data_IF_210433310653
#
_entry.id   IF_210433310653
#
_cell.length_a   1.000
_cell.length_b   1.000
_cell.length_c   1.000
_cell.angle_alpha   90.00
_cell.angle_beta   90.00
_cell.angle_gamma   90.00
#
_symmetry.space_group_name_H-M   'P 1'
#
loop_
_entity.id
_entity.type
_entity.pdbx_description
1 polymer ?
#
# COMPACT_ATOMS: atom_id res chain seq x y z
N UNK A 1 -2.16 31.44 3.75
CA UNK A 1 -1.78 30.46 4.19
C UNK A 1 -1.55 30.54 5.62
N UNK A 2 -0.61 31.75 5.94
CA UNK A 2 -0.11 31.71 7.13
C UNK A 2 -1.17 33.53 7.99
N UNK A 3 -1.81 33.28 8.32
CA UNK A 3 -3.02 34.43 8.63
C UNK A 3 -4.36 34.52 8.95
N UNK A 4 -4.58 33.38 8.69
CA UNK A 4 -5.85 32.50 9.49
C UNK A 4 -5.92 32.61 11.35
N UNK A 5 -6.45 33.24 12.32
CA UNK A 5 -6.62 33.68 13.80
C UNK A 5 -6.69 32.14 13.85
N UNK A 6 -8.32 31.41 12.79
CA UNK A 6 -8.54 30.06 13.26
C UNK A 6 -8.03 28.74 13.23
N UNK A 7 -6.97 28.89 12.38
CA UNK A 7 -6.23 27.71 12.52
C UNK A 7 -6.80 27.34 10.95
N UNK A 8 -6.77 27.95 10.23
CA UNK A 8 -7.02 27.40 8.57
C UNK A 8 -5.75 26.25 8.07
N UNK A 9 -6.48 25.30 7.77
CA UNK A 9 -5.76 24.18 7.42
C UNK A 9 -4.30 23.69 7.46
N UNK A 10 -4.07 24.01 8.95
CA UNK A 10 -2.91 23.89 10.14
C UNK A 10 -3.66 23.54 11.31
N UNK A 11 -4.69 22.07 11.47
CA UNK A 11 -4.83 21.52 12.79
C UNK A 11 -4.94 20.25 12.45
N UNK A 12 -4.67 19.82 11.16
CA UNK A 12 -5.24 18.72 10.23
C UNK A 12 -4.12 17.76 10.30
N UNK A 13 -4.13 16.33 9.98
CA UNK A 13 -3.52 14.86 8.95
C UNK A 13 -2.17 15.44 9.27
N UNK A 14 -1.84 16.51 8.49
CA UNK A 14 -0.51 17.43 8.53
C UNK A 14 0.24 17.10 9.98
N UNK A 15 -0.27 17.54 10.33
CA UNK A 15 0.51 17.33 12.10
C UNK A 15 0.87 16.03 12.52
N UNK A 16 -0.02 14.90 11.88
CA UNK A 16 0.01 13.41 12.22
C UNK A 16 1.19 12.91 11.39
N UNK A 17 1.24 13.54 10.45
CA UNK A 17 2.69 13.14 9.18
C UNK A 17 3.53 12.43 10.59
N UNK A 18 4.62 13.27 11.25
CA UNK A 18 5.43 12.56 11.83
C UNK A 18 5.03 11.11 13.16
N UNK A 19 3.30 11.79 13.41
CA UNK A 19 3.34 10.46 14.36
C UNK A 19 2.86 9.17 13.24
N UNK A 20 2.66 9.30 11.89
CA UNK A 20 2.49 8.30 10.86
C UNK A 20 3.59 7.65 10.64
N UNK A 21 5.31 8.36 10.71
CA UNK A 21 6.27 7.91 10.46
C UNK A 21 6.69 6.96 11.57
N UNK A 22 6.25 7.77 13.12
CA UNK A 22 6.70 6.61 14.02
C UNK A 22 5.88 5.70 13.98
N UNK A 23 4.90 5.73 13.69
CA UNK A 23 4.16 4.47 13.77
C UNK A 23 4.07 3.28 12.85
N UNK A 24 4.89 3.55 11.78
CA UNK A 24 4.95 2.71 10.61
C UNK A 24 5.76 1.79 10.99
N UNK A 25 6.55 1.59 11.33
CA UNK A 25 7.88 0.16 11.53
C UNK A 25 6.85 -0.24 12.65
N UNK A 26 6.38 0.03 13.61
CA UNK A 26 5.55 -1.00 14.54
C UNK A 26 4.47 -1.47 13.59
N UNK A 27 4.04 -1.26 12.27
CA UNK A 27 2.66 -2.03 11.70
C UNK A 27 3.78 -3.02 10.93
N UNK A 28 4.95 -3.09 10.53
CA UNK A 28 6.29 -4.28 10.07
C UNK A 28 6.13 -4.84 11.26
N UNK A 29 6.66 -4.73 12.19
CA UNK A 29 6.71 -5.58 13.64
C UNK A 29 5.05 -6.40 13.87
N UNK A 30 3.98 -5.98 14.02
CA UNK A 30 2.61 -6.41 14.26
C UNK A 30 2.71 -7.27 13.03
N UNK A 31 2.74 -6.70 11.92
CA UNK A 31 2.58 -8.45 10.79
C UNK A 31 3.97 -9.30 10.53
N UNK A 32 4.85 -9.06 10.94
CA UNK A 32 5.91 -9.93 11.64
C UNK A 32 5.40 -10.85 12.56
N UNK A 33 4.95 -10.37 13.42
CA UNK A 33 4.56 -11.23 14.65
C UNK A 33 3.13 -11.69 14.64
N UNK A 34 2.12 -11.38 13.81
CA UNK A 34 1.33 -11.90 13.87
C UNK A 34 0.59 -12.73 12.12
N UNK A 35 1.69 -12.59 11.01
CA UNK A 35 1.40 -13.10 9.79
C UNK A 35 0.77 -14.03 9.82
N UNK A 36 1.22 -15.29 11.25
CA UNK A 36 0.49 -16.98 10.79
C UNK A 36 -1.15 -16.98 11.73
N UNK A 37 -1.31 -15.87 12.41
CA UNK A 37 -2.70 -15.64 12.60
C UNK A 37 -3.93 -15.20 11.39
N UNK A 38 -4.82 -16.38 10.77
CA UNK A 38 -4.94 -16.02 9.84
C UNK A 38 -6.13 -14.85 10.21
N UNK A 39 -7.01 -14.72 11.32
CA UNK A 39 -7.90 -13.72 11.12
C UNK A 39 -7.15 -12.23 11.27
N UNK A 40 -6.19 -12.59 12.24
CA UNK A 40 -5.46 -10.91 11.82
C UNK A 40 -4.75 -10.61 10.10
N UNK A 41 -4.41 -11.37 9.95
CA UNK A 41 -3.69 -11.37 8.13
C UNK A 41 -5.46 -11.34 7.29
N UNK A 42 -6.40 -11.49 7.56
CA UNK A 42 -7.91 -10.97 6.92
C UNK A 42 -7.90 -9.92 7.17
N UNK A 43 -8.29 -9.22 8.20
CA UNK A 43 -8.53 -8.18 8.79
C UNK A 43 -7.37 -6.86 8.10
N UNK A 44 -6.16 -7.01 7.94
CA UNK A 44 -5.15 -6.48 7.63
C UNK A 44 -5.67 -6.44 5.68
N UNK A 45 -5.35 -7.18 5.55
CA UNK A 45 -5.81 -7.78 4.29
C UNK A 45 -7.02 -6.60 3.20
N UNK A 46 -8.06 -6.73 4.19
CA UNK A 46 -9.23 -6.47 4.01
C UNK A 46 -9.00 -4.53 4.18
N UNK A 47 -8.38 -4.42 5.29
CA UNK A 47 -8.35 -2.69 4.94
C UNK A 47 -7.21 -2.34 4.38
N UNK A 48 -6.05 -2.93 4.03
CA UNK A 48 -5.57 -2.91 2.52
C UNK A 48 -5.91 -2.45 1.45
N UNK A 49 -7.03 -3.15 1.06
CA UNK A 49 -7.69 -3.51 -0.27
C UNK A 49 -8.53 -2.04 -0.13
N UNK A 50 -9.08 -1.87 1.00
CA UNK A 50 -10.02 -0.75 1.09
C UNK A 50 -9.19 0.46 0.85
N UNK A 51 -8.18 0.47 1.09
CA UNK A 51 -7.38 1.66 0.93
C UNK A 51 -6.56 1.72 0.15
N UNK A 52 -6.00 0.73 -0.40
CA UNK A 52 -6.06 0.90 -2.18
C UNK A 52 -6.80 1.28 -2.99
N UNK A 53 -8.00 0.90 -3.06
CA UNK A 53 -8.99 1.21 -4.03
C UNK A 53 -9.12 2.63 -3.31
N UNK A 54 -9.60 3.18 -2.72
CA UNK A 54 -9.97 4.85 -2.10
C UNK A 54 -8.50 5.65 -3.14
N UNK A 55 -7.36 4.84 -2.83
CA UNK A 55 -6.15 5.67 -3.12
C UNK A 55 -6.00 5.51 -4.40
N UNK A 56 -6.63 4.85 -5.44
CA UNK A 56 -6.02 4.61 -6.61
C UNK A 56 -6.85 5.15 -7.44
N UNK A 57 -8.41 5.30 -6.77
CA UNK A 57 -9.48 6.25 -7.36
C UNK A 57 -9.24 7.89 -7.41
N UNK A 58 -8.17 7.69 -6.28
CA UNK A 58 -8.10 9.58 -5.84
C UNK A 58 -6.72 9.90 -6.95
N UNK A 59 -5.79 8.75 -6.99
CA UNK A 59 -4.70 9.23 -7.83
C UNK A 59 -5.24 9.31 -9.64
N UNK A 60 -6.31 8.18 -10.23
CA UNK A 60 -6.64 8.29 -11.29
C UNK A 60 -7.79 9.68 -11.22
N UNK A 61 -8.28 10.12 -10.50
CA UNK A 61 -9.56 11.17 -10.70
C UNK A 61 -9.10 12.44 -9.97
N UNK A 62 -8.91 13.10 -8.68
CA UNK A 62 -8.95 13.91 -7.74
C UNK A 62 -8.00 13.70 -6.69
N UNK A 63 -7.02 14.26 -6.36
CA UNK A 63 -7.18 14.60 -5.11
C UNK A 63 -7.28 15.56 -4.06
N UNK A 64 -7.98 16.67 -4.81
CA UNK A 64 -8.35 17.94 -4.38
C UNK A 64 -10.34 17.45 -3.96
N UNK A 65 -9.86 17.11 -2.87
CA UNK A 65 -11.51 17.01 -1.53
C UNK A 65 -11.09 18.15 -0.86
N UNK A 66 -12.07 18.61 -0.80
CA UNK A 66 -12.77 20.33 0.40
C UNK A 66 -12.75 19.53 1.64
N UNK A 67 -12.59 19.98 2.29
CA UNK A 67 -12.80 19.66 3.97
C UNK A 67 -14.33 20.08 3.98
N UNK A 68 -15.02 19.07 5.41
CA UNK A 68 -16.53 19.06 5.33
C UNK A 68 -16.84 20.87 5.47
N UNK A 69 -16.02 21.48 6.33
CA UNK A 69 -16.72 22.93 6.33
C UNK A 69 -16.75 23.74 5.11
N UNK A 70 -15.87 23.57 4.14
CA UNK A 70 -15.56 23.87 2.89
C UNK A 70 -16.79 23.59 2.10
N UNK A 71 -17.24 22.02 2.10
CA UNK A 71 -18.25 21.96 1.57
C UNK A 71 -20.07 22.56 1.60
N UNK A 72 -19.66 22.68 3.22
CA UNK A 72 -21.15 23.38 3.54
C UNK A 72 -21.12 24.26 2.87
N UNK A 73 -20.18 25.60 2.83
CA UNK A 73 -20.08 26.76 2.10
C UNK A 73 -20.35 26.68 0.46
N UNK A 74 -19.66 25.76 -0.01
CA UNK A 74 -19.94 25.56 -1.51
C UNK A 74 -21.07 25.02 -1.99
N UNK A 75 -21.36 24.10 -0.87
CA UNK A 75 -22.94 23.43 -1.80
C UNK A 75 -24.29 24.86 -1.67
N UNK A 76 -23.70 25.90 -0.55
CA UNK A 76 -24.44 26.69 -0.53
C UNK A 76 -24.81 27.78 -1.21
N UNK A 77 -23.05 27.69 -2.01
CA UNK A 77 -23.14 29.20 -3.00
C UNK A 77 -23.06 28.14 -4.54
N UNK A 78 -23.01 26.79 -4.53
CA UNK A 78 -23.11 25.99 -5.95
C UNK A 78 -24.76 25.61 -6.54
N UNK A 79 -25.65 25.53 -4.97
CA UNK A 79 -26.66 24.83 -4.84
C UNK A 79 -26.96 23.27 -5.53
N UNK A 80 -25.77 22.48 -5.01
CA UNK A 80 -25.60 21.14 -5.37
C UNK A 80 -24.79 20.63 -4.22
N UNK A 81 -25.26 19.59 -4.08
CA UNK A 81 -24.53 18.90 -2.88
C UNK A 81 -23.07 18.66 -3.05
N UNK A 82 -22.24 19.06 -2.61
CA UNK A 82 -20.73 18.87 -3.01
C UNK A 82 -20.16 17.80 -1.71
N UNK A 83 -19.54 16.96 -2.02
CA UNK A 83 -19.03 15.42 -0.99
C UNK A 83 -17.51 15.92 -0.90
N UNK A 84 -17.18 15.67 0.41
CA UNK A 84 -15.69 15.56 0.99
C UNK A 84 -15.05 14.19 1.09
N UNK A 85 -15.49 13.13 0.77
CA UNK A 85 -14.80 11.78 0.88
C UNK A 85 -14.63 11.63 -0.45
N UNK A 86 -14.46 9.93 -0.31
CA UNK A 86 -13.89 9.40 -1.83
C UNK A 86 -15.23 9.11 -2.90
N UNK A 87 -16.61 9.96 -2.40
CA UNK A 87 -17.71 9.95 -3.50
C UNK A 87 -17.53 10.97 -4.30
N UNK A 88 -17.07 12.19 -4.01
CA UNK A 88 -16.08 12.74 -4.95
C UNK A 88 -15.53 12.63 -6.56
N UNK A 89 -15.14 11.86 -5.83
CA UNK A 89 -13.94 11.09 -6.48
C UNK A 89 -14.64 9.89 -7.68
N UNK A 90 -15.73 9.08 -7.24
CA UNK A 90 -16.73 8.19 -7.77
C UNK A 90 -17.42 8.98 -8.41
N UNK A 91 -18.30 10.40 -8.42
CA UNK A 91 -19.06 11.41 -8.98
C UNK A 91 -18.22 11.78 -10.27
N UNK A 92 -16.65 11.73 -9.93
CA UNK A 92 -15.73 12.95 -10.98
C UNK A 92 -15.25 11.33 -11.85
N UNK A 93 -15.14 10.39 -11.69
CA UNK A 93 -14.83 9.20 -12.39
C UNK A 93 -16.01 8.84 -13.65
N UNK A 94 -17.47 9.24 -12.69
CA UNK A 94 -18.46 8.89 -13.99
C UNK A 94 -18.58 9.95 -14.56
N UNK A 95 -18.53 11.21 -14.35
CA UNK A 95 -18.91 12.35 -14.88
C UNK A 95 -18.05 12.67 -16.06
N UNK A 96 -16.82 13.22 -15.68
CA UNK A 96 -15.17 13.48 -16.12
C UNK A 96 -14.47 12.43 -16.29
N UNK A 97 -14.70 11.54 -16.23
CA UNK A 97 -13.59 10.10 -16.72
C UNK A 97 -11.99 10.15 -15.82
N UNK A 98 -11.16 9.55 -16.62
CA UNK A 98 -9.81 9.85 -15.86
C UNK A 98 -8.85 10.90 -16.09
N UNK A 99 -8.23 11.35 -14.86
CA UNK A 99 -7.25 12.88 -15.35
C UNK A 99 -5.90 12.00 -16.24
N UNK A 100 -5.70 10.69 -15.87
CA UNK A 100 -4.57 9.58 -16.28
C UNK A 100 -4.37 10.30 -17.36
N UNK A 101 -2.86 10.86 -18.00
CA UNK A 101 -2.34 11.12 -19.23
C UNK A 101 -2.17 9.87 -19.92
N UNK A 102 -1.82 8.53 -18.84
CA UNK A 102 -2.18 7.25 -19.94
C UNK A 102 -3.03 6.39 -20.10
N UNK A 103 -4.04 6.51 -19.47
CA UNK A 103 -5.65 6.38 -19.52
C UNK A 103 -6.08 7.23 -20.64
N UNK A 104 -6.47 8.43 -20.78
CA UNK A 104 -6.63 9.27 -22.06
C UNK A 104 -6.10 9.43 -23.23
N UNK A 105 -4.30 8.97 -23.04
CA UNK A 105 -3.53 8.95 -24.49
C UNK A 105 -3.61 7.23 -25.20
N UNK A 106 -3.71 6.68 -24.63
CA UNK A 106 -3.81 4.99 -24.97
C UNK A 106 -4.92 4.15 -24.73
N UNK A 107 -5.56 4.14 -23.67
CA UNK A 107 -6.77 3.13 -23.25
C UNK A 107 -8.43 3.81 -23.26
N UNK A 108 -8.28 5.03 -23.45
CA UNK A 108 -9.73 5.68 -23.74
C UNK A 108 -10.23 4.89 -24.71
N UNK A 109 -10.14 4.56 -25.74
CA UNK A 109 -10.68 4.13 -26.85
C UNK A 109 -11.10 3.18 -26.68
N UNK A 110 -10.10 2.08 -25.62
CA UNK A 110 -10.53 0.71 -25.36
C UNK A 110 -11.74 0.36 -24.31
N UNK A 111 -11.70 1.23 -23.05
CA UNK A 111 -11.97 1.01 -21.90
C UNK A 111 -12.55 2.31 -21.30
N UNK A 112 -13.87 1.85 -20.71
CA UNK A 112 -14.40 2.58 -20.02
C UNK A 112 -13.69 3.41 -18.74
N UNK A 113 -13.75 4.82 -18.55
CA UNK A 113 -12.70 5.07 -17.00
C UNK A 113 -13.04 3.96 -15.69
N UNK A 114 -14.57 3.00 -15.42
CA UNK A 114 -14.65 2.31 -14.72
C UNK A 114 -13.87 1.21 -15.04
N UNK A 115 -13.91 0.81 -16.37
CA UNK A 115 -13.30 -0.69 -16.52
C UNK A 115 -11.89 -0.28 -15.99
N UNK A 116 -11.11 0.80 -16.41
CA UNK A 116 -9.94 1.65 -16.26
C UNK A 116 -9.28 1.13 -14.66
N UNK A 117 -10.15 1.96 -13.91
CA UNK A 117 -9.84 2.10 -12.33
C UNK A 117 -9.98 0.59 -11.89
N UNK A 118 -11.18 -0.36 -12.37
CA UNK A 118 -11.56 -1.72 -11.69
C UNK A 118 -10.18 -2.60 -12.21
N UNK A 119 -9.32 -2.63 -13.05
CA UNK A 119 -8.60 -3.45 -13.79
C UNK A 119 -6.69 -3.18 -13.25
N UNK A 120 -6.79 -1.54 -12.52
CA UNK A 120 -5.98 -0.87 -12.03
C UNK A 120 -6.14 -1.44 -10.72
N UNK A 121 -6.67 -1.52 -9.66
CA UNK A 121 -6.70 -2.37 -8.63
C UNK A 121 -7.15 -3.73 -8.68
N UNK A 122 -7.60 -4.25 -9.46
CA UNK A 122 -7.04 -5.73 -9.82
C UNK A 122 -5.69 -5.89 -9.81
N UNK A 123 -4.99 -5.70 -10.46
CA UNK A 123 -3.60 -5.60 -10.89
C UNK A 123 -3.00 -5.37 -9.40
N UNK A 124 -3.24 -3.84 -8.97
CA UNK A 124 -2.65 -4.11 -7.73
C UNK A 124 -2.83 -4.99 -6.29
N UNK A 125 -4.30 -5.23 -5.92
CA UNK A 125 -4.52 -6.22 -5.50
C UNK A 125 -3.93 -8.00 -5.45
N UNK A 126 -3.64 -7.86 -6.81
CA UNK A 126 -3.09 -9.26 -7.07
C UNK A 126 -1.58 -9.44 -6.98
N UNK A 127 -1.23 -8.13 -7.28
CA UNK A 127 0.45 -8.08 -6.66
C UNK A 127 0.60 -8.64 -5.15
N UNK A 128 -0.39 -7.54 -4.08
CA UNK A 128 0.00 -7.65 -3.16
C UNK A 128 -0.29 -9.07 -2.30
N UNK A 129 -1.71 -9.51 -2.97
CA UNK A 129 -2.24 -11.32 -2.25
C UNK A 129 -1.02 -11.95 -2.46
N UNK A 130 -0.10 -11.99 -3.87
CA UNK A 130 0.81 -12.72 -3.96
C UNK A 130 2.22 -12.42 -3.53
N UNK A 131 2.18 -11.12 -3.17
CA UNK A 131 3.80 -10.65 -1.67
C UNK A 131 3.21 -11.54 -0.77
N UNK A 132 1.96 -11.34 -0.07
CA UNK A 132 1.56 -12.04 0.97
C UNK A 132 1.32 -13.14 1.26
N UNK A 133 0.80 -13.82 -0.24
CA UNK A 133 1.47 -15.63 -0.30
C UNK A 133 2.62 -16.23 -0.46
N UNK A 134 3.74 -15.29 -0.95
CA UNK A 134 4.99 -15.80 -0.77
C UNK A 134 5.63 -15.38 0.98
N UNK A 135 5.41 -14.23 1.37
CA UNK A 135 5.54 -13.96 2.43
C UNK A 135 5.35 -15.45 3.56
N UNK A 136 4.03 -15.74 3.73
CA UNK A 136 3.58 -16.64 4.18
C UNK A 136 4.20 -18.19 4.06
N UNK A 137 4.65 -18.10 2.45
CA UNK A 137 4.71 -19.21 2.01
C UNK A 137 6.61 -19.80 2.22
N UNK A 138 7.71 -18.53 2.72
CA UNK A 138 8.54 -18.37 2.77
C UNK A 138 8.76 -18.51 4.59
N UNK A 139 9.28 -19.87 4.76
CA UNK A 139 9.40 -20.32 6.13
C UNK A 139 11.01 -19.68 6.15
N UNK A 140 11.44 -19.05 7.57
CA UNK A 140 12.35 -18.72 8.05
C UNK A 140 13.15 -19.98 8.21
N UNK A 141 14.28 -20.43 7.64
CA UNK A 141 14.92 -21.09 7.45
C UNK A 141 14.98 -21.87 5.98
N UNK A 142 14.25 -21.38 4.46
CA UNK A 142 14.33 -21.63 3.84
C UNK A 142 15.55 -21.60 3.04
N UNK A 143 16.16 -22.85 3.06
CA UNK A 143 17.65 -22.93 1.77
C UNK A 143 17.51 -22.95 0.51
N UNK A 144 18.71 -21.81 0.15
CA UNK A 144 18.44 -21.63 -1.66
C UNK A 144 19.48 -23.07 -1.49
N UNK A 145 19.40 -24.18 -2.70
CA UNK A 145 20.23 -24.59 -2.81
C UNK A 145 20.51 -24.48 -4.33
N UNK A 146 21.55 -23.83 -4.65
CA UNK A 146 22.25 -23.73 -5.78
C UNK A 146 22.65 -25.18 -6.28
N UNK A 147 22.54 -26.07 -7.59
CA UNK A 147 23.04 -26.71 -7.89
C UNK A 147 23.97 -27.08 -9.24
N UNK A 148 25.16 -26.77 -9.06
CA UNK A 148 26.01 -26.16 -10.17
C UNK A 148 26.54 -27.43 -10.16
N UNK A 149 25.90 -27.56 -11.75
CA UNK A 149 25.91 -29.06 -12.72
C UNK A 149 27.72 -28.98 -13.63
N UNK A 150 28.68 -29.54 -12.66
CA UNK A 150 30.11 -29.79 -13.80
C UNK A 150 29.41 -30.85 -14.72
N UNK A 151 30.06 -30.90 -15.84
CA UNK A 151 29.64 -32.15 -17.14
C UNK A 151 30.49 -32.88 -16.57
N UNK A 152 29.99 -34.34 -16.98
CA UNK A 152 30.19 -36.05 -17.12
C UNK A 152 31.37 -36.23 -16.08
N UNK A 153 31.81 -35.59 -15.32
CA UNK A 153 32.61 -36.10 -14.05
C UNK A 153 32.91 -34.88 -12.78
N UNK A 154 31.78 -33.98 -12.98
CA UNK A 154 31.92 -33.11 -11.73
C UNK A 154 31.04 -33.37 -10.53
N UNK A 155 31.93 -33.43 -9.23
CA UNK A 155 30.68 -33.39 -8.13
C UNK A 155 29.82 -31.98 -8.03
N UNK A 156 29.02 -32.69 -7.65
CA UNK A 156 27.73 -31.19 -7.53
C UNK A 156 28.19 -30.59 -6.00
N UNK A 157 28.37 -29.80 -6.78
CA UNK A 157 28.74 -28.74 -5.05
C UNK A 157 27.30 -28.04 -4.83
N UNK A 158 26.73 -28.41 -3.96
CA UNK A 158 25.74 -28.02 -2.87
C UNK A 158 25.79 -26.76 -2.22
N UNK A 159 25.61 -25.49 -1.96
CA UNK A 159 25.95 -24.50 -1.54
C UNK A 159 24.82 -24.16 -0.63
N UNK A 160 24.49 -24.06 0.77
CA UNK A 160 23.27 -23.77 1.38
C UNK A 160 23.24 -22.63 1.85
N UNK A 161 22.68 -22.08 1.49
CA UNK A 161 22.29 -20.38 2.07
C UNK A 161 21.34 -20.95 3.55
N UNK A 162 21.77 -20.68 4.47
CA UNK A 162 21.05 -20.66 5.60
C UNK A 162 21.14 -19.00 5.56
N UNK A 163 20.08 -18.19 5.59
CA UNK A 163 19.43 -16.84 6.40
C UNK A 163 18.94 -16.79 7.40
N UNK A 164 20.27 -16.75 8.54
CA UNK A 164 20.32 -16.23 10.15
C UNK A 164 19.47 -17.52 10.75
N UNK A 165 20.13 -18.17 11.44
CA UNK A 165 19.99 -18.82 12.63
C UNK A 165 21.51 -19.09 13.57
N UNK A 166 21.98 -18.84 12.94
CA UNK A 166 23.88 -18.94 13.18
C UNK A 166 23.98 -17.22 14.10
N UNK A 167 23.58 -16.79 13.99
CA UNK A 167 23.34 -15.21 15.18
C UNK A 167 22.72 -15.48 16.61
N UNK A 168 21.82 -16.31 16.49
CA UNK A 168 21.70 -16.99 18.21
C UNK A 168 22.26 -17.78 18.66
N UNK A 169 23.23 -18.54 18.38
CA UNK A 169 24.05 -19.73 18.41
C UNK A 169 25.57 -19.12 19.20
N UNK A 170 25.61 -17.68 19.13
CA UNK A 170 27.06 -17.37 19.32
C UNK A 170 26.84 -17.31 20.78
N UNK A 171 27.81 -18.10 21.45
CA UNK A 171 27.66 -17.93 23.29
C UNK A 171 27.90 -16.80 23.86
N UNK A 172 26.91 -16.34 24.42
CA UNK A 172 26.42 -15.36 25.43
C UNK A 172 27.85 -15.03 26.32
N UNK A 173 28.95 -15.30 25.70
CA UNK A 173 30.00 -15.63 26.91
C UNK A 173 31.21 -14.63 26.55
N UNK A 174 31.33 -13.81 25.51
CA UNK A 174 32.12 -12.66 25.10
C UNK A 174 32.07 -11.59 26.05
N UNK A 175 32.83 -11.52 27.23
CA UNK A 175 33.18 -10.02 27.23
C UNK A 175 34.83 -9.53 27.16
N UNK A 176 33.81 -8.48 26.53
CA UNK A 176 35.12 -7.48 25.99
C UNK A 176 35.40 -6.70 27.36
N UNK A 177 37.17 -6.60 27.16
CA UNK A 177 37.60 -6.13 28.12
C UNK A 177 38.22 -4.44 27.56
#
# INVERSE_FOLDING_TARGET
MWGDPWGGWGFGSRYLVPSYAFTAPFVGLAISKFRKNTMFMIMITLTFFYSLSVNTLGAITTSSNPPEVEVEYLSSQSHKVEKYTYERNIDFLSSHGSKSYFYNEFLSDWLSPWQFYLVMVAILMSLVTTFILRMNSFRYGSEIEFVLKGGKEGKNLKVYLEIMDKLKTLPRGIKFW
#
